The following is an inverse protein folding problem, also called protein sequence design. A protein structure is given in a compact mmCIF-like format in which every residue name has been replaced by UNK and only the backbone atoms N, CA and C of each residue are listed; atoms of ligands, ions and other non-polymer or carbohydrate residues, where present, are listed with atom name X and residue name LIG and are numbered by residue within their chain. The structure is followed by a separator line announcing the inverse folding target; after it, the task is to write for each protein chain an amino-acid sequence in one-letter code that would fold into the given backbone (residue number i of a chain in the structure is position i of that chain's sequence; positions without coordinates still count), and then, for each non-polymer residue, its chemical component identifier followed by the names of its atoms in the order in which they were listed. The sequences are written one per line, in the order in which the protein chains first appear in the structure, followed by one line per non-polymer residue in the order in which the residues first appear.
data_IF_978378461640
#
_entry.id   IF_978378461640
#
_cell.length_a   1.000
_cell.length_b   1.000
_cell.length_c   1.000
_cell.angle_alpha   90.00
_cell.angle_beta   90.00
_cell.angle_gamma   90.00
#
_symmetry.space_group_name_H-M   'P 1'
#
loop_
_entity.id
_entity.type
_entity.pdbx_description
1 polymer ?
#
# COMPACT_ATOMS: atom_id res chain seq x y z
N UNK A 1 -32.46 -5.19 -46.99
CA UNK A 1 -31.12 -5.62 -46.10
C UNK A 1 -30.98 -5.03 -44.56
N UNK A 2 -31.17 -5.72 -44.11
CA UNK A 2 -31.41 -5.58 -42.30
C UNK A 2 -29.96 -5.12 -41.59
N UNK A 3 -29.80 -4.10 -41.70
CA UNK A 3 -28.04 -3.57 -40.89
C UNK A 3 -28.61 -4.21 -39.39
N UNK A 4 -27.44 -5.02 -38.97
CA UNK A 4 -27.13 -5.51 -37.59
C UNK A 4 -26.24 -4.41 -37.24
N UNK A 5 -26.83 -3.40 -36.17
CA UNK A 5 -25.75 -2.63 -34.97
C UNK A 5 -25.14 -3.71 -34.31
N UNK A 6 -24.03 -3.61 -33.95
CA UNK A 6 -23.03 -4.56 -33.47
C UNK A 6 -23.09 -3.70 -32.36
N UNK A 7 -23.46 -3.99 -31.11
CA UNK A 7 -22.89 -3.37 -29.30
C UNK A 7 -21.74 -3.89 -29.35
N UNK A 8 -20.56 -3.51 -29.15
CA UNK A 8 -19.38 -3.40 -28.43
C UNK A 8 -19.47 -3.14 -27.28
N UNK A 9 -19.80 -4.20 -26.47
CA UNK A 9 -19.34 -4.36 -24.81
C UNK A 9 -17.95 -4.00 -24.28
N UNK A 10 -17.41 -2.96 -24.33
CA UNK A 10 -16.52 -2.34 -23.88
C UNK A 10 -16.16 -2.96 -22.47
N UNK A 11 -15.33 -4.68 -22.72
CA UNK A 11 -15.46 -5.02 -20.97
C UNK A 11 -13.98 -4.24 -20.35
N UNK A 12 -14.15 -3.51 -19.47
CA UNK A 12 -12.73 -2.79 -18.69
C UNK A 12 -12.79 -3.84 -17.97
N UNK A 13 -11.35 -4.38 -18.09
CA UNK A 13 -10.57 -5.36 -17.52
C UNK A 13 -10.56 -4.44 -15.71
N UNK A 14 -10.72 -5.11 -14.95
CA UNK A 14 -10.65 -4.58 -13.38
C UNK A 14 -9.00 -4.57 -13.06
N UNK A 15 -8.15 -4.63 -14.07
CA UNK A 15 -6.53 -5.42 -13.21
C UNK A 15 -6.18 -3.93 -12.40
N UNK A 16 -6.34 -2.48 -12.70
CA UNK A 16 -5.41 -1.68 -11.77
C UNK A 16 -6.21 -1.72 -10.72
N UNK A 17 -7.90 -1.82 -10.46
CA UNK A 17 -8.68 -1.93 -9.37
C UNK A 17 -7.97 -3.11 -8.15
N UNK A 18 -7.67 -3.80 -8.66
CA UNK A 18 -7.52 -5.12 -7.82
C UNK A 18 -6.09 -4.77 -7.07
N UNK A 19 -5.46 -4.52 -7.88
CA UNK A 19 -4.06 -4.14 -6.54
C UNK A 19 -4.25 -2.66 -5.54
N UNK A 20 -5.05 -2.05 -6.41
CA UNK A 20 -5.48 -0.65 -5.42
C UNK A 20 -6.31 -1.03 -4.19
N UNK A 21 -7.19 -2.10 -4.48
CA UNK A 21 -8.42 -2.46 -2.99
C UNK A 21 -7.76 -3.66 -2.26
N UNK A 22 -6.61 -4.45 -2.61
CA UNK A 22 -6.00 -5.29 -1.92
C UNK A 22 -5.29 -4.71 -1.09
N UNK A 23 -4.19 -3.45 -1.63
CA UNK A 23 -3.61 -2.39 -0.51
C UNK A 23 -4.84 -1.48 0.54
N UNK A 24 -5.94 -1.29 0.08
CA UNK A 24 -6.36 -0.57 0.58
C UNK A 24 -7.00 -1.57 2.03
N UNK A 25 -7.52 -2.37 1.10
CA UNK A 25 -7.81 -3.86 2.16
C UNK A 25 -7.15 -3.99 3.39
N UNK A 26 -5.83 -4.00 2.89
CA UNK A 26 -4.34 -5.25 3.68
C UNK A 26 -4.36 -3.65 4.89
N UNK A 27 -4.19 -2.25 4.42
CA UNK A 27 -3.98 -1.10 5.09
C UNK A 27 -4.97 -0.68 6.26
N UNK A 28 -5.89 -1.28 6.06
CA UNK A 28 -7.12 -0.87 6.79
C UNK A 28 -7.21 -2.51 8.14
N UNK A 29 -7.07 -3.75 7.52
CA UNK A 29 -6.86 -5.24 8.10
C UNK A 29 -5.72 -4.66 9.12
N UNK A 30 -4.74 -4.80 8.51
CA UNK A 30 -3.53 -4.20 9.72
C UNK A 30 -3.86 -3.29 10.93
N UNK A 31 -4.32 -2.05 10.46
CA UNK A 31 -4.38 -1.02 11.57
C UNK A 31 -5.57 -1.99 12.49
N UNK A 32 -6.84 -3.25 11.96
CA UNK A 32 -7.27 -3.17 13.16
C UNK A 32 -6.63 -4.68 13.84
N UNK A 33 -5.68 -5.24 13.20
CA UNK A 33 -5.10 -6.49 13.34
C UNK A 33 -3.76 -5.95 14.79
N UNK A 34 -3.30 -4.54 14.69
CA UNK A 34 -2.50 -4.29 15.53
C UNK A 34 -3.02 -3.84 16.33
N UNK A 35 -4.65 -3.51 17.03
CA UNK A 35 -5.34 -3.50 17.80
C UNK A 35 -6.20 -4.22 18.48
N UNK A 36 -5.76 -5.57 17.58
CA UNK A 36 -6.36 -7.23 18.27
C UNK A 36 -7.43 -7.33 18.05
N UNK A 37 -7.59 -7.48 16.98
CA UNK A 37 -8.83 -7.75 16.02
C UNK A 37 -8.27 -9.23 15.76
N UNK A 38 -9.60 -10.32 16.13
CA UNK A 38 -9.72 -11.26 15.47
C UNK A 38 -10.80 -11.80 14.17
N UNK A 39 -9.88 -11.91 13.07
CA UNK A 39 -10.90 -11.83 12.07
C UNK A 39 -11.53 -13.32 11.86
N UNK A 40 -12.50 -13.14 11.21
CA UNK A 40 -13.53 -14.43 10.60
C UNK A 40 -13.94 -14.90 9.68
N UNK A 41 -12.84 -14.04 8.06
CA UNK A 41 -12.84 -14.41 7.32
C UNK A 41 -12.14 -15.40 6.98
N UNK A 42 -11.99 -16.11 5.66
CA UNK A 42 -10.85 -16.87 5.42
C UNK A 42 -9.69 -15.58 4.79
N UNK A 43 -10.14 -14.97 4.34
CA UNK A 43 -8.77 -14.13 4.08
C UNK A 43 -8.01 -13.15 5.16
N UNK A 44 -8.88 -12.94 6.17
CA UNK A 44 -8.41 -12.04 7.02
C UNK A 44 -8.11 -12.97 7.86
N UNK A 45 -8.31 -14.38 8.44
CA UNK A 45 -6.91 -15.77 9.28
C UNK A 45 -6.12 -15.97 8.52
N UNK A 46 -5.79 -16.21 6.95
CA UNK A 46 -4.94 -17.06 6.15
C UNK A 46 -3.46 -15.28 6.39
N UNK A 47 -3.99 -13.92 6.11
CA UNK A 47 -3.58 -12.83 6.16
C UNK A 47 -2.98 -12.63 7.58
N UNK A 48 -3.57 -12.52 8.88
CA UNK A 48 -2.91 -12.20 9.70
C UNK A 48 -3.04 -13.47 10.85
N UNK A 49 -3.58 -14.45 10.95
CA UNK A 49 -3.21 -15.57 11.33
C UNK A 49 -4.08 -15.73 12.81
N UNK A 50 -4.60 -14.30 13.76
CA UNK A 50 -5.35 -14.10 14.64
C UNK A 50 -4.55 -14.48 15.55
N UNK A 51 -3.12 -14.62 15.84
CA UNK A 51 -2.20 -15.30 16.68
C UNK A 51 -2.21 -13.90 17.82
N UNK A 52 -2.37 -14.09 18.93
CA UNK A 52 -2.36 -12.90 19.74
C UNK A 52 -3.52 -12.30 19.83
N UNK A 53 -4.73 -12.26 19.02
CA UNK A 53 -5.95 -11.23 18.80
C UNK A 53 -6.45 -11.47 20.41
N UNK A 54 -7.30 -10.31 20.76
CA UNK A 54 -7.86 -9.72 21.91
C UNK A 54 -9.38 -10.24 21.86
N UNK A 55 -10.12 -9.85 20.94
CA UNK A 55 -11.71 -10.11 20.53
C UNK A 55 -11.98 -10.06 18.86
N UNK A 56 -13.55 -9.76 18.21
CA UNK A 56 -13.99 -9.25 17.35
C UNK A 56 -14.24 -8.15 17.43
N UNK A 57 -13.90 -7.45 18.66
CA UNK A 57 -14.38 -5.87 18.61
C UNK A 57 -13.70 -5.21 19.71
N UNK A 58 -12.64 -3.86 19.25
CA UNK A 58 -11.37 -3.38 19.63
C UNK A 58 -11.73 -2.00 19.29
N UNK A 59 -11.31 -1.67 20.52
CA UNK A 59 -10.72 0.29 19.95
C UNK A 59 -9.59 0.39 19.54
N UNK A 60 -9.73 1.29 18.68
CA UNK A 60 -8.95 1.88 17.77
C UNK A 60 -8.60 3.65 18.82
N UNK A 61 -7.17 3.70 18.38
CA UNK A 61 -7.15 5.10 18.80
C UNK A 61 -7.31 5.76 17.93
N UNK A 62 -7.56 7.32 18.54
CA UNK A 62 -8.30 8.35 17.45
C UNK A 62 -7.43 8.69 16.15
N UNK A 63 -5.98 8.79 15.79
CA UNK A 63 -5.15 8.11 14.94
C UNK A 63 -5.33 7.43 14.19
N UNK A 64 -5.52 5.69 14.64
CA UNK A 64 -5.73 5.20 13.82
C UNK A 64 -7.39 5.02 13.17
N UNK A 65 -8.18 5.26 14.31
CA UNK A 65 -9.88 5.48 13.35
C UNK A 65 -9.21 6.56 12.83
N UNK A 66 -8.65 7.52 12.99
CA UNK A 66 -8.69 8.59 11.40
C UNK A 66 -8.26 8.18 10.14
N UNK A 67 -6.84 7.49 10.30
CA UNK A 67 -6.51 6.49 9.49
C UNK A 67 -7.79 5.52 8.68
N UNK A 68 -8.42 4.79 9.42
CA UNK A 68 -9.52 4.18 8.90
C UNK A 68 -10.74 4.46 7.95
N UNK A 69 -10.78 5.78 8.55
CA UNK A 69 -12.48 6.54 7.76
C UNK A 69 -10.86 7.08 6.94
N UNK A 70 -9.77 7.79 5.86
CA UNK A 70 -9.60 7.74 5.07
C UNK A 70 -9.58 6.85 3.82
N UNK A 71 -8.73 5.72 4.64
CA UNK A 71 -8.48 4.50 3.79
C UNK A 71 -10.12 3.85 3.38
N UNK A 72 -11.36 4.06 3.84
CA UNK A 72 -12.89 3.72 3.73
C UNK A 72 -13.47 4.53 2.44
N UNK A 73 -12.63 5.64 2.92
CA UNK A 73 -12.81 6.71 2.00
C UNK A 73 -12.27 6.17 0.53
N UNK A 74 -11.73 5.85 0.29
CA UNK A 74 -10.22 5.70 -0.80
C UNK A 74 -11.13 4.12 -1.16
N UNK A 75 -11.40 3.59 -0.74
CA UNK A 75 -12.08 2.06 -1.00
C UNK A 75 -13.40 2.64 -1.42
N UNK A 76 -14.15 3.17 -0.81
CA UNK A 76 -15.53 3.76 -1.97
C UNK A 76 -15.21 4.42 -2.56
N UNK A 77 -14.22 5.18 -3.62
CA UNK A 77 -13.73 5.98 -4.40
C UNK A 77 -13.28 4.90 -5.63
N UNK A 78 -12.29 3.86 -4.96
CA UNK A 78 -12.18 2.86 -6.19
C UNK A 78 -13.18 1.67 -6.24
N UNK A 79 -14.75 1.85 -5.66
CA UNK A 79 -15.44 0.94 -5.67
C UNK A 79 -15.03 -0.65 -5.22
N UNK A 80 -14.10 -0.72 -4.26
CA UNK A 80 -13.54 -1.48 -3.75
C UNK A 80 -14.70 -2.94 -3.03
N UNK A 81 -14.16 -4.03 -3.77
CA UNK A 81 -15.06 -5.45 -2.98
C UNK A 81 -14.11 -6.56 -2.96
N UNK A 82 -13.08 -6.85 -2.13
CA UNK A 82 -12.58 -7.78 -2.00
C UNK A 82 -13.08 -8.73 -1.67
N UNK A 83 -12.50 -10.10 -2.10
CA UNK A 83 -12.80 -11.52 -1.91
C UNK A 83 -12.20 -11.98 -0.69
N UNK A 84 -13.35 -11.98 0.40
CA UNK A 84 -12.84 -12.38 2.11
C UNK A 84 -13.15 -13.98 2.00
N UNK A 85 -13.76 -14.36 1.33
CA UNK A 85 -13.39 -16.07 0.85
C UNK A 85 -12.30 -16.49 0.43
N UNK A 86 -11.74 -15.82 -0.34
CA UNK A 86 -10.05 -16.33 -0.38
C UNK A 86 -8.90 -16.85 0.62
N UNK A 87 -7.72 -17.23 0.45
CA UNK A 87 -6.93 -17.51 1.79
C UNK A 87 -5.27 -16.79 1.14
N UNK A 88 -5.60 -16.33 0.08
CA UNK A 88 -4.13 -15.10 -0.46
C UNK A 88 -4.88 -13.75 -0.78
N UNK A 89 -4.17 -12.92 -0.70
CA UNK A 89 -4.20 -11.48 -1.16
C UNK A 89 -2.95 -11.18 -1.93
N UNK A 90 -3.23 -10.84 -2.76
CA UNK A 90 -1.75 -10.57 -3.96
C UNK A 90 -1.62 -9.13 -3.75
N UNK A 91 -0.85 -9.04 -3.08
CA UNK A 91 0.28 -7.53 -2.96
C UNK A 91 1.14 -7.50 -2.88
N UNK A 92 2.16 -7.19 -3.53
CA UNK A 92 3.41 -7.45 -4.30
C UNK A 92 4.52 -7.13 -2.93
N UNK A 93 4.30 -6.13 -2.34
CA UNK A 93 5.33 -5.51 -1.05
C UNK A 93 5.09 -6.40 0.22
N UNK A 94 3.74 -7.13 0.47
CA UNK A 94 2.85 -7.37 1.72
C UNK A 94 4.27 -8.16 2.36
N UNK A 95 5.26 -8.45 2.16
CA UNK A 95 6.11 -8.83 3.37
C UNK A 95 6.61 -7.47 4.45
N UNK A 96 6.81 -6.13 3.31
CA UNK A 96 7.19 -5.29 3.78
C UNK A 96 6.33 -4.54 4.75
N UNK A 97 5.16 -4.85 4.36
CA UNK A 97 3.92 -4.13 4.67
C UNK A 97 3.79 -4.44 6.18
N UNK A 98 3.87 -6.02 6.35
CA UNK A 98 3.70 -6.31 7.65
C UNK A 98 4.91 -5.94 8.73
N UNK A 99 5.99 -4.93 8.48
CA UNK A 99 6.92 -4.41 9.20
C UNK A 99 6.31 -2.99 9.92
N UNK A 100 5.49 -2.18 8.74
CA UNK A 100 5.25 -1.33 9.32
C UNK A 100 4.29 -0.94 10.46
N UNK A 101 4.66 0.12 11.33
CA UNK A 101 3.63 0.45 12.30
C UNK A 101 2.49 1.53 11.69
N UNK A 102 2.82 2.07 10.41
CA UNK A 102 1.46 2.75 9.76
C UNK A 102 1.55 2.62 8.50
N UNK A 103 0.57 2.12 8.09
CA UNK A 103 0.00 1.50 6.99
C UNK A 103 -0.24 3.04 6.02
N UNK A 104 0.25 3.22 5.02
CA UNK A 104 -0.30 4.49 3.87
C UNK A 104 -0.91 4.07 3.13
N UNK A 105 -2.02 5.47 2.83
CA UNK A 105 -2.88 5.43 2.29
C UNK A 105 -3.00 4.90 0.65
N UNK A 106 -2.98 4.34 -0.64
CA UNK A 106 -3.33 4.40 -1.52
C UNK A 106 -3.60 5.89 -2.13
N UNK A 107 -3.03 6.29 -3.34
CA UNK A 107 -2.71 7.88 -3.66
C UNK A 107 -3.75 7.35 -5.08
N UNK A 108 -4.22 8.02 -5.87
CA UNK A 108 -5.12 7.95 -7.39
C UNK A 108 -3.88 8.21 -7.94
N UNK A 109 -2.79 9.08 -7.74
CA UNK A 109 -1.72 9.43 -8.47
C UNK A 109 -0.60 8.20 -8.11
N UNK A 110 0.20 8.14 -9.37
CA UNK A 110 1.08 7.39 -9.35
C UNK A 110 2.37 8.03 -10.02
N UNK A 111 3.89 7.96 -9.33
CA UNK A 111 4.84 8.44 -10.11
C UNK A 111 6.21 7.72 -9.81
N UNK A 112 6.99 7.60 -10.67
CA UNK A 112 8.49 7.09 -9.80
C UNK A 112 9.71 7.67 -10.86
N UNK A 113 10.74 7.76 -9.19
CA UNK A 113 11.77 8.10 -9.57
C UNK A 113 12.73 6.85 -10.34
N UNK A 114 12.88 6.78 -11.55
CA UNK A 114 14.08 6.24 -11.94
C UNK A 114 15.26 6.12 -11.99
N UNK A 115 15.76 4.72 -11.34
CA UNK A 115 17.24 5.10 -11.41
C UNK A 115 17.98 5.78 -10.18
N UNK A 116 17.89 5.72 -8.91
CA UNK A 116 18.03 6.10 -7.81
C UNK A 116 19.51 6.94 -7.63
N UNK A 117 19.97 8.09 -8.05
CA UNK A 117 21.46 8.72 -7.85
C UNK A 117 21.83 9.05 -6.55
N UNK A 118 21.14 9.06 -5.68
CA UNK A 118 21.16 9.70 -4.43
C UNK A 118 22.35 8.63 -3.53
N UNK A 119 22.47 9.07 -2.38
CA UNK A 119 23.45 8.31 -1.34
C UNK A 119 22.25 7.34 -0.84
N UNK A 120 22.76 6.12 -0.21
CA UNK A 120 21.59 5.48 0.41
C UNK A 120 20.48 6.02 1.34
N UNK A 121 19.22 5.68 0.85
CA UNK A 121 18.50 6.33 2.28
C UNK A 121 17.32 5.19 3.25
N UNK A 122 17.77 5.68 4.26
CA UNK A 122 16.69 4.74 5.01
C UNK A 122 15.07 4.75 5.10
N UNK A 123 14.43 3.66 4.74
CA UNK A 123 12.91 3.75 5.13
C UNK A 123 12.39 2.96 5.78
N UNK A 124 11.47 3.76 6.77
CA UNK A 124 11.14 4.05 8.28
C UNK A 124 9.86 2.72 8.55
N UNK A 125 9.26 2.26 10.06
CA UNK A 125 8.02 1.68 9.72
C UNK A 125 7.33 2.83 9.62
N UNK A 126 7.15 3.91 9.86
CA UNK A 126 6.01 5.08 10.26
C UNK A 126 6.41 6.75 9.86
N UNK A 127 5.50 7.28 9.52
CA UNK A 127 6.15 9.01 9.32
C UNK A 127 6.76 9.58 10.26
N UNK A 128 7.58 8.64 11.27
CA UNK A 128 8.14 9.27 12.43
C UNK A 128 10.22 8.62 12.37
N UNK A 129 10.61 9.28 12.23
CA UNK A 129 12.50 8.34 12.54
C UNK A 129 12.44 7.68 13.43
N UNK A 130 11.68 7.60 14.80
CA UNK A 130 11.93 6.82 15.78
C UNK A 130 10.96 5.65 15.31
N UNK A 131 10.13 4.90 14.81
CA UNK A 131 9.84 3.78 14.27
C UNK A 131 10.89 2.78 14.06
N UNK A 132 12.05 3.18 13.61
CA UNK A 132 12.70 2.12 13.37
C UNK A 132 12.98 2.42 11.42
N UNK A 133 14.35 1.88 11.20
CA UNK A 133 14.47 1.67 9.50
C UNK A 133 13.97 0.20 9.25
N UNK A 134 13.32 -0.09 8.51
CA UNK A 134 13.00 -1.38 8.11
C UNK A 134 13.35 -1.56 7.02
N UNK A 135 14.10 -0.74 5.85
CA UNK A 135 14.10 -0.36 4.58
C UNK A 135 15.21 0.72 4.51
N UNK A 136 15.89 0.33 2.61
CA UNK A 136 16.54 1.31 2.36
C UNK A 136 16.34 1.42 0.82
N UNK A 137 16.61 2.74 0.15
CA UNK A 137 16.64 3.31 -1.09
C UNK A 137 18.06 2.99 -1.19
N UNK A 138 18.59 2.01 -2.76
CA UNK A 138 19.85 1.92 -2.99
C UNK A 138 19.88 2.77 -4.47
N UNK A 139 21.25 2.81 -4.78
CA UNK A 139 21.86 3.57 -5.67
C UNK A 139 21.41 2.60 -7.30
N UNK A 140 20.93 3.20 -8.25
CA UNK A 140 20.14 2.01 -9.17
C UNK A 140 18.73 1.89 -9.27
N UNK A 141 18.10 1.76 -8.13
CA UNK A 141 17.16 1.34 -7.54
C UNK A 141 15.40 2.24 -8.23
N UNK A 142 14.34 1.69 -8.90
CA UNK A 142 13.35 2.13 -8.74
C UNK A 142 12.59 2.53 -7.94
N UNK A 143 12.47 3.59 -7.73
CA UNK A 143 11.18 4.16 -6.46
C UNK A 143 10.20 4.49 -6.83
N UNK A 144 8.91 4.06 -6.48
CA UNK A 144 7.40 4.18 -6.95
C UNK A 144 6.88 4.90 -5.87
N UNK A 145 6.06 5.66 -5.90
CA UNK A 145 5.69 6.87 -5.07
C UNK A 145 3.64 6.57 -5.68
N UNK A 146 3.19 6.10 -5.13
CA UNK A 146 1.86 5.98 -5.05
C UNK A 146 0.71 6.01 -3.85
N UNK A 147 1.17 6.89 -2.62
CA UNK A 147 0.66 6.49 -1.40
C UNK A 147 0.20 8.24 -1.27
N UNK A 148 -0.64 8.49 -0.37
CA UNK A 148 -0.58 9.89 0.44
C UNK A 148 0.25 9.83 1.29
N UNK A 149 0.80 11.45 1.18
CA UNK A 149 2.00 12.10 1.36
C UNK A 149 1.44 12.30 2.78
N UNK A 150 2.32 12.19 4.01
CA UNK A 150 1.59 12.15 6.01
C UNK A 150 2.90 12.94 6.72
N UNK A 151 2.39 14.49 6.77
CA UNK A 151 3.27 15.45 7.28
C UNK A 151 5.03 14.99 6.83
N UNK A 152 5.10 15.40 5.85
CA UNK A 152 6.56 15.71 5.17
C UNK A 152 7.20 14.30 5.03
N UNK A 153 6.19 12.69 5.19
CA UNK A 153 6.75 11.77 4.79
C UNK A 153 6.03 11.16 3.43
N UNK A 154 6.26 10.28 2.84
CA UNK A 154 5.61 9.20 1.88
C UNK A 154 6.44 8.08 1.74
N UNK A 155 5.31 7.40 1.69
CA UNK A 155 6.01 5.73 1.56
C UNK A 155 6.10 5.46 0.25
N UNK A 156 7.59 4.67 -0.10
CA UNK A 156 7.92 4.29 -1.13
C UNK A 156 8.26 3.09 -1.67
N UNK A 157 7.75 2.19 -2.38
CA UNK A 157 8.62 0.94 -2.76
C UNK A 157 9.34 0.97 -3.94
N UNK A 158 10.63 0.51 -3.51
CA UNK A 158 11.86 0.24 -4.38
C UNK A 158 11.62 -0.59 -5.31
N UNK A 159 12.52 -0.88 -6.24
CA UNK A 159 12.33 -2.01 -7.30
C UNK A 159 13.46 -2.12 -7.93
N UNK A 160 13.83 -3.17 -9.04
CA UNK A 160 14.55 -3.53 -10.00
C UNK A 160 13.96 -3.34 -10.90
N UNK A 161 14.76 -2.92 -11.94
CA UNK A 161 14.14 -2.15 -13.18
C UNK A 161 13.59 -2.81 -14.47
N UNK A 162 12.86 -4.42 -13.34
CA UNK A 162 12.11 -4.64 -14.19
C UNK A 162 11.16 -5.08 -13.19
N UNK A 163 10.90 -4.08 -12.28
CA UNK A 163 9.77 -3.53 -11.56
C UNK A 163 9.39 -4.98 -10.45
N UNK A 164 10.44 -5.73 -9.98
CA UNK A 164 10.72 -6.63 -8.53
C UNK A 164 10.82 -5.53 -7.42
N UNK A 165 9.87 -5.74 -6.86
CA UNK A 165 10.19 -5.42 -5.41
C UNK A 165 10.76 -5.99 -4.32
N UNK A 166 11.91 -4.72 -4.26
CA UNK A 166 13.41 -5.07 -3.37
C UNK A 166 13.10 -4.23 -1.62
N UNK A 167 12.38 -3.53 -1.76
CA UNK A 167 12.10 -2.85 -0.35
C UNK A 167 11.29 -1.55 -0.70
N UNK A 168 10.84 -1.07 1.33
CA UNK A 168 10.16 -0.33 1.21
C UNK A 168 9.87 0.41 2.35
N UNK A 169 8.62 1.47 2.40
CA UNK A 169 8.77 2.31 3.95
C UNK A 169 8.68 3.35 3.49
N UNK A 170 8.99 4.36 4.93
CA UNK A 170 8.49 5.99 5.11
C UNK A 170 9.57 6.58 4.59
N UNK A 171 9.62 7.45 3.69
CA UNK A 171 10.58 8.33 3.15
C UNK A 171 10.42 10.16 3.73
N UNK A 172 11.17 10.39 4.69
CA UNK A 172 11.26 11.72 4.73
C UNK A 172 11.55 12.66 4.33
N UNK A 173 11.02 13.25 3.17
CA UNK A 173 11.29 13.86 2.17
C UNK A 173 12.11 15.28 2.46
N UNK A 174 12.63 16.01 3.69
CA UNK A 174 12.85 16.83 4.02
C UNK A 174 14.30 16.57 3.88
N UNK A 175 14.94 15.65 4.32
CA UNK A 175 16.50 14.63 4.80
C UNK A 175 17.00 14.15 3.52
N UNK A 176 16.25 14.17 2.26
CA UNK A 176 16.70 13.45 0.88
C UNK A 176 16.82 14.70 0.16
N UNK A 177 18.01 15.03 -1.02
CA UNK A 177 17.91 15.19 -2.35
C UNK A 177 17.94 14.80 -3.32
N UNK A 178 16.94 14.24 -3.63
CA UNK A 178 15.81 13.58 -4.75
C UNK A 178 17.00 13.91 -6.20
N UNK A 179 17.67 13.00 -6.80
CA UNK A 179 18.30 12.60 -8.17
C UNK A 179 18.00 11.14 -8.77
N UNK A 180 17.33 11.29 -9.66
CA UNK A 180 16.85 10.19 -10.67
C UNK A 180 17.49 10.34 -11.89
N UNK A 181 17.84 9.29 -12.52
CA UNK A 181 18.53 9.19 -13.40
C UNK A 181 16.80 9.62 -14.97
N UNK A 182 15.95 9.37 -14.49
CA UNK A 182 14.47 9.82 -15.33
C UNK A 182 13.65 9.61 -14.30
N UNK A 183 12.07 10.23 -14.50
CA UNK A 183 10.86 10.50 -13.91
C UNK A 183 9.68 9.64 -14.68
N UNK A 184 9.31 8.66 -14.28
CA UNK A 184 8.02 8.27 -14.89
C UNK A 184 6.38 9.04 -14.48
N UNK A 185 5.23 9.41 -14.75
CA UNK A 185 4.16 9.98 -14.69
C UNK A 185 3.14 10.11 -15.52
#
# INVERSE_FOLDING_TARGET
MKRLFGLLLILATPALADDACHDLWFARNATFDRAGFCFGSALGKAVFDNTGCIGNSVALSTDAAALVVRIREREAEHGCRVDASRTVLELRDLPIRRLLVRQPVRDVFESACLGWLSTPTPLFAGPDAATGVIGEITAGAYVSYAHEAEGGWTYVTTSTPDWTVTSGGWLEVATVEERCTDFAG
#
